data_IF_715409831684
#
_entry.id   IF_715409831684
#
_cell.length_a   1.000
_cell.length_b   1.000
_cell.length_c   1.000
_cell.angle_alpha   90.00
_cell.angle_beta   90.00
_cell.angle_gamma   90.00
#
_symmetry.space_group_name_H-M   'P 1'
#
loop_
_entity.id
_entity.type
_entity.pdbx_description
1 polymer ?
#
# COMPACT_ATOMS: atom_id res chain seq x y z
N UNK A 1 -1.68 15.30 -6.50
CA UNK A 1 -1.93 14.04 -6.88
C UNK A 1 -0.61 12.60 -6.62
N UNK A 2 -1.38 11.82 -6.42
CA UNK A 2 -0.49 10.37 -5.91
C UNK A 2 -0.33 9.56 -6.46
N UNK A 3 -0.40 9.61 -7.69
CA UNK A 3 0.15 8.55 -8.82
C UNK A 3 -0.10 9.83 -10.27
N UNK A 4 1.07 10.79 -9.97
CA UNK A 4 1.09 11.74 -11.16
C UNK A 4 1.20 11.07 -12.62
N UNK A 5 1.49 10.03 -12.56
CA UNK A 5 1.64 9.26 -14.24
C UNK A 5 0.71 8.17 -14.68
N UNK A 6 -0.44 8.07 -14.06
CA UNK A 6 -1.32 7.00 -13.96
C UNK A 6 -2.56 7.28 -15.23
N UNK A 7 -2.27 6.15 -15.59
CA UNK A 7 -3.45 6.25 -17.06
C UNK A 7 -4.98 4.97 -16.79
N UNK A 8 -5.90 5.28 -16.71
CA UNK A 8 -6.76 4.61 -16.88
C UNK A 8 -7.39 3.39 -17.44
N UNK A 9 -6.65 3.94 -18.81
CA UNK A 9 -6.92 2.64 -20.35
C UNK A 9 -5.27 1.81 -20.12
N UNK A 10 -4.67 1.99 -19.34
CA UNK A 10 -3.51 1.09 -20.01
C UNK A 10 -3.82 0.12 -19.18
N UNK A 11 -4.27 -0.37 -18.80
CA UNK A 11 -4.37 -1.57 -17.91
C UNK A 11 -3.53 -2.32 -16.87
N UNK A 12 -3.19 -1.29 -16.37
CA UNK A 12 -1.70 -1.44 -14.97
C UNK A 12 -2.78 -0.75 -13.67
N UNK A 13 -1.74 -1.17 -12.49
CA UNK A 13 -2.12 -0.14 -11.74
C UNK A 13 -0.69 0.41 -11.34
N UNK A 14 -0.56 1.71 -10.52
CA UNK A 14 0.36 2.30 -10.09
C UNK A 14 0.91 1.80 -8.86
N UNK A 15 2.02 1.66 -8.38
CA UNK A 15 2.41 1.32 -7.05
C UNK A 15 3.40 2.43 -6.55
N UNK A 16 3.42 3.05 -5.37
CA UNK A 16 4.10 3.92 -4.80
C UNK A 16 4.33 3.97 -3.39
N UNK A 17 5.43 3.33 -3.43
CA UNK A 17 6.12 2.70 -1.88
C UNK A 17 7.29 3.99 -1.37
N UNK A 18 6.59 4.52 0.11
CA UNK A 18 7.41 5.40 0.58
C UNK A 18 8.71 4.39 1.53
N UNK A 19 9.98 4.28 0.92
CA UNK A 19 10.87 3.98 1.59
C UNK A 19 11.36 4.48 3.17
N UNK A 20 12.40 3.78 3.92
CA UNK A 20 12.80 4.84 5.26
C UNK A 20 13.05 6.28 4.70
N UNK A 21 12.86 7.14 6.04
CA UNK A 21 12.75 8.11 5.91
C UNK A 21 12.45 9.16 7.30
N UNK A 22 13.38 10.35 7.48
CA UNK A 22 12.77 11.09 8.71
C UNK A 22 11.45 11.56 8.42
N UNK A 23 11.08 11.72 9.76
CA UNK A 23 10.09 12.84 10.10
C UNK A 23 9.37 14.18 8.85
N UNK A 24 10.86 15.01 9.08
CA UNK A 24 10.67 15.95 8.35
C UNK A 24 10.77 15.39 6.51
N UNK A 25 11.38 14.62 6.18
CA UNK A 25 11.31 13.79 5.22
C UNK A 25 9.57 13.24 4.47
N UNK A 26 9.19 12.42 5.40
CA UNK A 26 7.53 12.66 5.47
C UNK A 26 6.99 13.32 5.64
N UNK A 27 7.48 14.72 6.31
CA UNK A 27 6.33 15.81 5.99
C UNK A 27 6.51 16.41 4.57
N UNK A 28 8.03 16.49 4.05
CA UNK A 28 7.94 16.94 2.68
C UNK A 28 7.21 16.45 1.85
N UNK A 29 7.49 14.79 1.75
CA UNK A 29 6.47 13.88 1.38
C UNK A 29 5.11 14.21 0.95
N UNK A 30 4.62 14.24 1.89
CA UNK A 30 3.03 14.87 2.06
C UNK A 30 2.83 16.40 1.48
N UNK A 31 3.60 17.03 2.03
CA UNK A 31 3.44 18.42 0.95
C UNK A 31 3.38 18.31 -0.38
N UNK A 32 4.39 17.72 -0.86
CA UNK A 32 4.43 17.89 -2.77
C UNK A 32 3.40 16.89 -3.49
N UNK A 33 2.42 15.77 -2.27
CA UNK A 33 2.15 14.90 -2.59
C UNK A 33 0.86 15.67 -3.48
N UNK A 34 0.51 16.63 -3.02
CA UNK A 34 -0.57 17.83 -4.09
C UNK A 34 -0.27 17.81 -5.75
N UNK A 35 1.28 17.93 -5.05
CA UNK A 35 1.63 18.59 -6.57
C UNK A 35 2.45 17.50 -7.59
N UNK A 36 2.16 16.35 -7.29
CA UNK A 36 2.74 15.09 -7.67
C UNK A 36 4.23 15.06 -7.93
N UNK A 37 5.01 16.32 -7.26
CA UNK A 37 5.96 16.18 -7.08
C UNK A 37 7.32 15.17 -6.14
N UNK A 38 6.18 14.70 -5.08
CA UNK A 38 6.94 13.40 -4.14
C UNK A 38 7.49 12.28 -5.13
N UNK A 39 7.22 11.96 -5.93
CA UNK A 39 7.80 10.44 -6.70
C UNK A 39 8.87 11.17 -7.74
N UNK A 40 9.79 12.33 -7.23
CA UNK A 40 11.07 12.71 -7.52
C UNK A 40 11.92 12.61 -6.30
N UNK A 41 11.22 11.96 -5.39
CA UNK A 41 12.29 12.35 -3.98
C UNK A 41 12.91 10.82 -4.11
N UNK A 42 14.35 10.31 -3.90
CA UNK A 42 14.73 9.40 -3.50
C UNK A 42 14.43 8.13 -2.89
N UNK A 43 13.52 8.67 -1.29
CA UNK A 43 12.78 7.75 -0.94
C UNK A 43 11.34 7.02 -1.73
N UNK A 44 10.70 7.58 -2.44
CA UNK A 44 10.06 6.96 -3.21
C UNK A 44 10.64 5.87 -4.44
N UNK A 45 10.05 5.04 -4.49
CA UNK A 45 9.36 3.87 -5.08
C UNK A 45 8.66 3.93 -5.79
N UNK A 46 7.98 4.13 -7.79
CA UNK A 46 7.01 4.29 -8.28
C UNK A 46 7.13 2.92 -9.33
N UNK A 47 6.42 2.31 -9.20
CA UNK A 47 6.14 1.32 -10.85
C UNK A 47 4.76 0.91 -10.94
N UNK A 48 5.01 1.07 -12.50
CA UNK A 48 3.77 0.59 -12.99
C UNK A 48 3.50 -0.83 -13.20
N UNK A 49 2.60 -1.88 -12.85
CA UNK A 49 2.79 -3.11 -12.82
C UNK A 49 0.78 -3.71 -13.63
N UNK A 50 0.89 -4.85 -13.68
CA UNK A 50 -0.32 -5.64 -13.82
C UNK A 50 -0.67 -6.51 -12.66
N UNK A 51 0.43 -6.79 -11.95
CA UNK A 51 0.23 -7.54 -10.93
C UNK A 51 1.40 -7.75 -9.64
N UNK A 52 0.98 -8.00 -8.74
CA UNK A 52 1.89 -7.58 -7.62
C UNK A 52 1.84 -8.63 -6.15
N UNK A 53 2.32 -9.30 -5.74
CA UNK A 53 1.77 -9.44 -4.57
C UNK A 53 2.68 -8.61 -3.11
N UNK A 54 1.84 -7.82 -2.16
CA UNK A 54 2.46 -7.82 -1.19
C UNK A 54 2.31 -8.51 0.23
N UNK A 55 3.37 -8.94 0.36
CA UNK A 55 3.42 -9.88 1.38
C UNK A 55 3.70 -8.83 2.89
N UNK A 56 3.25 -8.69 3.90
CA UNK A 56 3.69 -7.50 5.35
C UNK A 56 5.28 -8.39 5.97
N UNK A 57 6.09 -7.17 6.20
CA UNK A 57 6.84 -7.63 6.99
C UNK A 57 7.13 -6.89 8.97
N UNK A 58 8.29 -7.33 8.98
CA UNK A 58 8.29 -7.21 10.49
C UNK A 58 8.61 -5.80 10.70
N UNK A 59 7.13 -5.60 11.64
CA UNK A 59 7.80 -3.75 12.03
C UNK A 59 8.79 -3.33 12.31
N UNK A 60 9.34 -2.61 12.16
CA UNK A 60 11.06 -2.11 12.40
C UNK A 60 11.38 -1.95 13.76
N UNK A 61 10.36 -1.08 14.83
CA UNK A 61 10.46 -0.93 16.07
C UNK A 61 10.33 -2.22 17.19
N UNK A 62 9.57 -3.64 16.68
CA UNK A 62 8.33 -4.11 17.62
C UNK A 62 8.26 -5.30 16.39
N UNK A 63 8.60 -6.13 16.47
CA UNK A 63 8.59 -7.61 15.45
C UNK A 63 7.33 -8.26 15.55
N UNK A 64 6.76 -7.92 17.15
CA UNK A 64 5.10 -8.87 17.14
C UNK A 64 3.92 -8.17 16.39
N UNK A 65 4.32 -6.10 15.89
CA UNK A 65 3.59 -5.89 15.64
C UNK A 65 3.35 -5.65 13.87
N UNK A 66 2.01 -5.79 13.77
CA UNK A 66 1.56 -5.99 12.52
C UNK A 66 1.10 -4.63 11.89
N UNK A 67 0.33 -4.16 10.97
CA UNK A 67 -0.29 -3.35 10.42
C UNK A 67 -1.51 -3.05 9.23
N UNK A 68 -2.11 -1.82 9.03
CA UNK A 68 -4.01 -2.24 8.85
C UNK A 68 -3.61 -2.26 7.00
N UNK A 69 -4.44 -2.68 6.31
CA UNK A 69 -4.29 -3.33 4.80
C UNK A 69 -6.04 -2.77 4.83
N UNK A 70 -6.22 -1.42 4.22
CA UNK A 70 -7.31 -0.88 3.32
C UNK A 70 -7.40 -0.87 1.89
N UNK A 71 -8.72 -0.98 1.14
CA UNK A 71 -9.12 -1.27 -0.18
C UNK A 71 -10.44 0.30 -0.47
N UNK A 72 -10.19 0.89 -0.98
CA UNK A 72 -11.51 1.84 -0.94
C UNK A 72 -11.37 2.59 0.21
N UNK A 73 -10.91 2.83 0.97
CA UNK A 73 -11.39 3.60 2.54
C UNK A 73 -11.77 2.55 3.29
N UNK A 74 -12.03 1.24 2.97
CA UNK A 74 -12.27 -0.16 4.02
C UNK A 74 -11.64 -0.62 4.40
N UNK A 75 -11.55 -1.21 5.89
CA UNK A 75 -10.38 -2.10 6.35
C UNK A 75 -10.65 -3.42 6.04
N UNK A 76 -9.35 -4.18 5.13
CA UNK A 76 -9.64 -5.60 4.77
C UNK A 76 -8.88 -6.33 5.42
N UNK A 77 -7.68 -6.09 6.08
CA UNK A 77 -7.13 -6.81 7.10
C UNK A 77 -6.46 -5.97 7.96
N UNK A 78 -6.17 -6.95 9.09
CA UNK A 78 -5.27 -6.16 10.70
C UNK A 78 -4.68 -7.43 11.09
N UNK A 79 -3.66 -6.82 11.07
CA UNK A 79 -2.41 -7.29 12.02
C UNK A 79 -2.21 -7.17 13.57
N UNK A 80 -1.84 -8.03 14.21
CA UNK A 80 -1.32 -8.02 16.04
C UNK A 80 -0.88 -6.82 16.38
N UNK A 81 -1.32 -6.45 17.57
CA UNK A 81 -1.43 -4.99 17.90
C UNK A 81 -1.55 -3.58 17.35
N UNK A 82 -2.55 -4.06 16.51
CA UNK A 82 -2.74 -2.52 15.50
C UNK A 82 -4.01 -2.03 16.48
N UNK A 83 -4.73 -0.40 15.61
CA UNK A 83 -5.96 -0.47 16.66
C UNK A 83 -6.99 -1.22 16.27
N UNK A 84 -8.10 -1.68 16.74
CA UNK A 84 -8.96 -2.16 16.54
C UNK A 84 -8.68 -3.67 15.93
N UNK A 85 -7.44 -4.45 16.49
CA UNK A 85 -7.00 -5.87 15.90
C UNK A 85 -7.87 -7.19 16.51
N UNK A 86 -8.75 -6.88 17.65
CA UNK A 86 -9.39 -7.95 17.98
C UNK A 86 -10.70 -7.71 17.00
N UNK A 87 -11.22 -6.74 16.62
CA UNK A 87 -12.05 -6.93 15.21
C UNK A 87 -11.87 -7.72 14.01
N UNK A 88 -13.07 -9.06 13.71
CA UNK A 88 -12.93 -10.03 12.46
C UNK A 88 -13.06 -8.90 11.03
N UNK A 89 -11.77 -8.92 10.64
CA UNK A 89 -10.99 -8.70 9.44
C UNK A 89 -11.52 -9.73 8.04
N UNK A 90 -11.67 -8.70 7.16
CA UNK A 90 -12.81 -9.58 5.98
C UNK A 90 -11.67 -10.41 5.14
N UNK A 91 -10.61 -10.09 5.23
CA UNK A 91 -9.13 -10.60 5.13
C UNK A 91 -8.69 -11.28 6.03
N UNK A 92 -7.67 -12.16 6.00
CA UNK A 92 -5.90 -12.51 6.50
C UNK A 92 -5.38 -11.73 6.18
N UNK A 93 -4.42 -11.37 7.67
CA UNK A 93 -3.14 -10.05 7.35
C UNK A 93 -1.80 -10.87 6.75
N UNK A 94 -1.87 -11.52 5.80
CA UNK A 94 -0.74 -12.02 5.29
C UNK A 94 -0.78 -11.72 3.85
N UNK A 95 -0.08 -12.70 2.96
CA UNK A 95 0.37 -12.54 1.53
C UNK A 95 -1.28 -12.05 0.61
N UNK A 96 -1.17 -10.71 0.14
CA UNK A 96 -2.43 -10.57 -0.54
C UNK A 96 -2.01 -10.35 -1.68
N UNK A 97 -2.69 -10.86 -2.48
CA UNK A 97 -2.30 -10.75 -4.22
C UNK A 97 -3.50 -9.44 -4.76
N UNK A 98 -2.48 -8.89 -5.89
CA UNK A 98 -3.28 -7.88 -6.81
C UNK A 98 -3.00 -8.16 -7.98
N UNK A 99 -4.26 -8.36 -8.66
CA UNK A 99 -4.38 -8.30 -10.14
C UNK A 99 -4.88 -7.59 -11.01
N UNK A 100 -4.82 -6.71 -12.29
CA UNK A 100 -5.61 -6.14 -13.10
C UNK A 100 -5.96 -6.75 -14.22
N UNK A 101 -7.49 -6.99 -13.95
CA UNK A 101 -7.49 -7.46 -15.29
C UNK A 101 -9.03 -7.23 -15.77
N UNK A 102 -9.30 -6.67 -17.42
CA UNK A 102 -10.34 -5.98 -17.75
C UNK A 102 -10.18 -4.67 -17.20
N UNK A 103 -9.48 -4.14 -16.60
CA UNK A 103 -9.73 -2.70 -16.02
C UNK A 103 -10.03 -2.79 -15.01
N UNK A 104 -9.90 -3.95 -14.03
CA UNK A 104 -10.84 -4.52 -12.77
C UNK A 104 -9.46 -5.01 -11.68
N UNK A 105 -9.12 -3.96 -10.79
CA UNK A 105 -7.89 -4.37 -9.78
C UNK A 105 -8.46 -5.41 -8.55
N UNK A 106 -8.52 -6.14 -9.00
CA UNK A 106 -8.79 -7.33 -7.37
C UNK A 106 -8.17 -7.99 -6.96
N UNK A 107 -8.43 -7.68 -5.33
CA UNK A 107 -7.41 -8.54 -4.72
C UNK A 107 -7.64 -9.05 -3.88
N UNK A 108 -7.01 -10.00 -3.30
CA UNK A 108 -7.23 -11.70 -2.13
C UNK A 108 -5.69 -12.10 -1.77
N UNK A 109 -6.61 -12.37 -0.91
CA UNK A 109 -5.47 -12.84 0.30
C UNK A 109 -6.05 -14.88 0.72
N UNK A 110 -4.86 -15.46 0.72
CA UNK A 110 -5.36 -16.80 1.03
C UNK A 110 -6.44 -17.42 2.45
N UNK A 111 -7.22 -18.01 2.24
CA UNK A 111 -8.14 -18.09 2.88
C UNK A 111 -7.49 -18.70 4.47
N UNK A 112 -8.03 -18.24 5.58
CA UNK A 112 -7.29 -18.71 6.90
C UNK A 112 -7.87 -19.80 7.56
#
# INVERSE_FOLDING_TARGET
MPAPDAKFSDGCVDVVIFKDGSKLGLLSFMTQLGYGNHVKSPHVLYFKVKAFVLEPGAHTNDPSKGAIIDCDGEVLARGNGTYKCDLKSLMSYDKLVVTVDQALATLFSTLA
#
